data_IF_648742763532
#
_entry.id   IF_648742763532
#
_cell.length_a   1.000
_cell.length_b   1.000
_cell.length_c   1.000
_cell.angle_alpha   90.00
_cell.angle_beta   90.00
_cell.angle_gamma   90.00
#
_symmetry.space_group_name_H-M   'P 1'
#
loop_
_entity.id
_entity.type
_entity.pdbx_description
1 polymer ?
#
# COMPACT_ATOMS: atom_id res chain seq x y z
N UNK A 1 -10.02 -0.42 8.53
CA UNK A 1 -8.29 0.35 8.55
C UNK A 1 -7.94 -0.89 7.09
N UNK A 2 -6.86 0.06 6.57
CA UNK A 2 -6.24 -0.38 5.69
C UNK A 2 -5.49 -1.90 5.96
N UNK A 3 -4.56 -1.79 7.21
CA UNK A 3 -4.08 -2.89 8.11
C UNK A 3 -5.18 -4.09 7.79
N UNK A 4 -6.41 -4.05 8.47
CA UNK A 4 -7.69 -4.76 8.42
C UNK A 4 -7.33 -5.30 7.82
N UNK A 5 -8.01 -4.36 6.58
CA UNK A 5 -8.22 -5.17 5.05
C UNK A 5 -6.83 -6.02 4.48
N UNK A 6 -5.99 -5.83 5.27
CA UNK A 6 -4.86 -6.99 4.78
C UNK A 6 -4.48 -7.74 5.64
N UNK A 7 -5.53 -8.60 6.73
CA UNK A 7 -5.56 -9.79 7.65
C UNK A 7 -4.60 -9.76 8.23
N UNK A 8 -4.20 -8.33 9.31
CA UNK A 8 -2.88 -7.96 9.65
C UNK A 8 -3.25 -8.83 11.15
N UNK A 9 -4.00 -9.95 11.88
CA UNK A 9 -3.62 -10.74 13.16
C UNK A 9 -2.62 -11.35 12.91
N UNK A 10 -1.57 -11.86 11.69
CA UNK A 10 -0.24 -12.20 11.56
C UNK A 10 -0.01 -11.16 11.56
N UNK A 11 1.35 -11.11 11.99
CA UNK A 11 3.15 -10.81 11.32
C UNK A 11 2.89 -10.66 9.74
N UNK A 12 3.04 -10.18 8.82
CA UNK A 12 3.43 -10.26 7.54
C UNK A 12 4.63 -10.07 7.11
N UNK A 13 5.52 -11.12 5.96
CA UNK A 13 6.97 -10.87 6.12
C UNK A 13 7.00 -9.76 5.08
N UNK A 14 6.54 -9.62 4.46
CA UNK A 14 6.80 -8.75 2.92
C UNK A 14 5.62 -7.43 2.64
N UNK A 15 5.33 -6.48 2.76
CA UNK A 15 4.46 -5.51 2.31
C UNK A 15 5.16 -4.78 1.06
N UNK A 16 4.33 -4.33 0.33
CA UNK A 16 4.71 -3.01 -0.57
C UNK A 16 3.48 -2.07 -0.51
N UNK A 17 3.87 -0.80 -0.17
CA UNK A 17 3.18 0.58 -0.23
C UNK A 17 3.42 1.31 -1.61
N UNK A 18 2.41 1.70 -2.15
CA UNK A 18 2.21 2.39 -3.06
C UNK A 18 1.79 4.25 -2.77
N UNK A 19 2.67 5.00 -2.45
CA UNK A 19 2.18 6.02 -1.53
C UNK A 19 2.50 7.83 -2.44
N UNK A 20 1.71 8.80 -2.27
CA UNK A 20 2.08 9.86 -2.76
C UNK A 20 1.81 10.99 -1.29
N UNK A 21 3.03 10.73 -0.20
CA UNK A 21 2.92 12.12 0.52
C UNK A 21 3.18 11.83 1.81
N UNK A 22 3.23 11.80 3.30
CA UNK A 22 3.53 11.64 4.63
C UNK A 22 3.79 10.48 4.96
N UNK A 23 4.59 10.30 5.93
CA UNK A 23 4.81 8.67 6.41
C UNK A 23 3.94 8.03 7.04
N UNK A 24 2.96 9.00 7.72
CA UNK A 24 1.81 8.16 8.66
C UNK A 24 1.38 6.44 8.44
N UNK A 25 0.86 6.12 7.03
CA UNK A 25 0.72 5.34 6.84
C UNK A 25 1.60 3.86 6.89
N UNK A 26 3.21 4.37 6.39
CA UNK A 26 3.89 3.49 6.57
C UNK A 26 4.14 2.83 7.97
N UNK A 27 4.54 4.59 9.02
CA UNK A 27 4.48 3.92 10.48
C UNK A 27 3.91 3.14 11.46
N UNK A 28 1.90 3.46 10.78
CA UNK A 28 1.05 2.51 11.20
C UNK A 28 1.33 1.35 11.26
N UNK A 29 1.78 0.80 9.74
CA UNK A 29 2.08 -0.24 9.31
C UNK A 29 2.94 -0.72 9.87
N UNK A 30 4.68 -0.74 9.87
CA UNK A 30 5.48 -0.71 10.32
C UNK A 30 5.51 -2.15 11.19
N UNK A 31 4.83 -2.05 12.76
CA UNK A 31 4.81 -2.94 13.68
C UNK A 31 4.25 -4.35 13.24
N UNK A 32 3.35 -4.35 12.18
CA UNK A 32 2.55 -5.26 11.65
C UNK A 32 2.99 -6.45 10.66
N UNK A 33 4.61 -5.95 10.34
CA UNK A 33 5.36 -6.65 9.24
C UNK A 33 6.78 -6.73 9.13
N UNK A 34 7.32 -7.29 8.69
CA UNK A 34 8.62 -7.41 8.68
C UNK A 34 9.42 -6.93 7.96
N UNK A 35 9.18 -6.23 6.49
CA UNK A 35 9.86 -5.58 5.83
C UNK A 35 8.78 -5.01 5.39
N UNK A 36 8.80 -3.30 4.61
CA UNK A 36 7.91 -2.43 3.98
C UNK A 36 8.45 -2.23 2.71
N UNK A 37 8.72 -2.07 1.63
CA UNK A 37 8.70 -1.67 0.62
C UNK A 37 7.92 -0.43 0.33
N UNK A 38 8.71 0.89 0.67
CA UNK A 38 7.23 2.03 0.17
C UNK A 38 8.17 2.79 -1.29
N UNK A 39 7.19 2.92 -2.42
CA UNK A 39 7.48 3.45 -3.35
C UNK A 39 6.74 5.09 -2.93
N UNK A 40 7.57 5.93 -3.42
CA UNK A 40 7.32 7.34 -3.54
C UNK A 40 7.22 8.02 -4.86
N UNK A 41 5.85 8.50 -5.83
CA UNK A 41 6.31 8.90 -7.08
C UNK A 41 6.38 10.56 -7.32
N UNK A 42 6.50 10.99 -6.13
CA UNK A 42 7.08 12.28 -5.95
C UNK A 42 8.73 12.49 -5.09
N UNK A 43 9.66 12.93 -5.80
CA UNK A 43 10.89 12.69 -5.78
C UNK A 43 11.16 14.00 -4.83
N UNK A 44 10.55 14.73 -4.54
CA UNK A 44 10.90 15.64 -4.14
C UNK A 44 10.14 15.84 -2.41
N UNK A 45 9.48 14.74 -2.41
CA UNK A 45 9.22 14.30 -0.74
C UNK A 45 10.34 13.40 0.16
N UNK A 46 10.77 12.57 -1.15
CA UNK A 46 11.63 11.24 -0.49
C UNK A 46 12.21 12.31 1.17
N UNK A 47 13.28 13.28 0.61
CA UNK A 47 13.95 13.44 2.02
C UNK A 47 12.80 13.58 3.01
N UNK A 48 11.79 14.70 2.56
CA UNK A 48 11.04 14.65 3.78
C UNK A 48 10.80 13.24 4.67
N UNK A 49 9.72 12.30 4.09
CA UNK A 49 9.84 10.86 4.63
C UNK A 49 10.40 10.60 4.88
N UNK A 50 11.53 10.41 4.83
CA UNK A 50 13.14 9.80 5.47
C UNK A 50 13.00 10.44 6.46
N UNK A 51 13.17 11.69 6.85
CA UNK A 51 13.31 12.36 7.91
C UNK A 51 12.25 12.11 9.00
N UNK A 52 10.93 11.56 8.78
CA UNK A 52 9.63 12.12 9.57
C UNK A 52 9.80 10.36 9.87
N UNK A 53 9.92 9.51 9.32
CA UNK A 53 10.17 8.12 9.30
C UNK A 53 10.99 7.59 10.51
N UNK A 54 12.48 8.42 10.46
CA UNK A 54 13.32 8.57 11.44
C UNK A 54 13.30 8.45 12.55
N UNK A 55 12.51 10.38 11.93
CA UNK A 55 11.94 10.51 14.04
C UNK A 55 10.84 9.55 14.45
N UNK A 56 10.17 8.95 13.55
CA UNK A 56 9.17 8.04 14.35
C UNK A 56 9.61 6.57 14.89
N UNK A 57 11.48 6.37 14.40
CA UNK A 57 11.69 5.25 14.59
C UNK A 57 11.26 4.18 14.08
N UNK A 58 11.06 4.04 12.46
CA UNK A 58 11.01 3.25 11.36
C UNK A 58 11.81 2.78 11.04
N UNK A 59 12.51 1.34 11.52
CA UNK A 59 14.07 0.82 10.72
C UNK A 59 12.92 -0.40 9.80
N UNK A 60 12.49 -0.81 9.90
CA UNK A 60 12.04 -2.11 8.79
C UNK A 60 11.33 -1.55 7.37
N UNK A 61 12.33 -0.59 6.93
CA UNK A 61 11.67 -0.01 5.67
C UNK A 61 12.73 0.40 4.21
N UNK A 62 12.37 -0.06 3.20
CA UNK A 62 13.13 0.21 1.96
C UNK A 62 11.89 1.61 1.18
N UNK A 63 12.62 2.98 0.80
CA UNK A 63 12.36 4.23 0.35
C UNK A 63 12.37 4.15 -0.94
N UNK A 64 11.89 4.11 -2.20
CA UNK A 64 12.37 4.57 -3.35
C UNK A 64 11.39 5.54 -4.10
N UNK A 65 12.09 6.26 -4.69
CA UNK A 65 11.48 7.29 -5.98
C UNK A 65 10.75 5.98 -7.49
N UNK A 66 9.82 5.72 -7.43
CA UNK A 66 9.44 5.27 -8.72
C UNK A 66 8.05 5.56 -9.00
N UNK A 67 7.29 4.95 -10.34
CA UNK A 67 5.86 5.12 -10.51
C UNK A 67 5.12 3.62 -9.65
N UNK A 68 4.30 3.85 -8.49
CA UNK A 68 4.23 2.70 -7.73
C UNK A 68 3.21 2.09 -8.42
N UNK A 69 2.09 2.56 -9.59
CA UNK A 69 1.23 1.56 -10.16
C UNK A 69 2.09 0.12 -11.14
N UNK A 70 3.23 0.81 -11.56
CA UNK A 70 4.10 -0.82 -11.70
C UNK A 70 4.63 -1.47 -10.57
N UNK A 71 4.58 -1.53 -9.52
CA UNK A 71 4.73 -2.47 -7.88
C UNK A 71 6.28 -2.43 -8.06
N UNK A 72 6.96 -3.60 -7.38
CA UNK A 72 8.56 -3.38 -7.77
C UNK A 72 8.74 -4.77 -8.15
N UNK A 73 8.87 -5.12 -9.00
CA UNK A 73 9.13 -6.67 -9.30
C UNK A 73 10.16 -7.29 -8.76
N UNK A 74 11.46 -6.61 -8.62
CA UNK A 74 12.60 -7.30 -7.65
C UNK A 74 12.57 -7.86 -6.83
N UNK A 75 11.67 -7.28 -5.97
CA UNK A 75 11.19 -7.29 -4.80
C UNK A 75 9.73 -8.27 -4.67
N UNK A 76 9.47 -8.87 -5.74
CA UNK A 76 7.84 -9.74 -5.65
C UNK A 76 8.62 -10.81 -5.40
N UNK A 77 7.50 -11.41 -4.98
CA UNK A 77 6.05 -11.24 -4.40
C UNK A 77 6.01 -10.91 -2.92
N UNK A 78 5.08 -9.97 -2.71
CA UNK A 78 4.36 -9.74 -1.64
C UNK A 78 3.10 -10.01 -0.69
N UNK A 79 3.13 -10.44 0.43
CA UNK A 79 1.74 -10.34 0.78
C UNK A 79 1.25 -10.03 1.31
N UNK A 80 1.47 -8.64 1.26
CA UNK A 80 0.27 -7.19 0.87
C UNK A 80 1.09 -6.70 0.37
N UNK A 81 -0.39 -5.74 -0.15
CA UNK A 81 0.18 -4.45 -0.86
C UNK A 81 -1.03 -3.48 -0.78
N UNK A 82 -0.38 -2.30 -0.36
CA UNK A 82 -1.28 -1.10 -0.30
C UNK A 82 -0.94 -0.21 -1.25
N UNK A 83 -2.26 0.60 -1.59
CA UNK A 83 -2.23 1.56 -2.58
C UNK A 83 -2.99 3.07 -1.85
N UNK A 84 -1.95 3.90 -2.01
CA UNK A 84 -2.92 5.78 -1.28
C UNK A 84 -2.85 6.07 -2.68
N UNK A 85 -3.24 5.77 -3.65
CA UNK A 85 -3.66 6.10 -4.97
C UNK A 85 -4.81 5.75 -5.60
N UNK A 86 -5.89 6.36 -6.18
CA UNK A 86 -6.85 6.33 -6.67
C UNK A 86 -7.09 5.93 -7.98
N UNK A 87 -6.63 4.75 -9.04
CA UNK A 87 -6.65 4.67 -10.25
C UNK A 87 -7.79 4.04 -10.92
N UNK A 88 -8.53 4.64 -12.07
CA UNK A 88 -9.82 4.26 -12.72
C UNK A 88 -9.95 2.26 -12.77
N UNK A 89 -8.93 1.88 -12.49
CA UNK A 89 -9.13 0.55 -12.62
C UNK A 89 -7.63 -0.75 -11.80
N UNK A 90 -7.80 -1.69 -11.34
CA UNK A 90 -6.96 -2.27 -10.62
C UNK A 90 -5.70 -2.75 -11.82
N UNK A 91 -4.33 -2.14 -11.20
CA UNK A 91 -3.20 -2.49 -11.84
C UNK A 91 -2.88 -4.06 -12.03
N UNK A 92 -2.68 -4.45 -13.36
CA UNK A 92 -2.50 -5.45 -13.28
C UNK A 92 -1.28 -6.29 -12.75
N UNK A 93 -0.07 -5.16 -12.67
CA UNK A 93 1.16 -5.48 -12.39
C UNK A 93 1.61 -5.47 -10.82
N UNK A 94 0.42 -4.56 -10.37
CA UNK A 94 0.22 -5.21 -8.36
C UNK A 94 0.05 -6.78 -8.54
N UNK A 95 -1.27 -7.04 -8.69
CA UNK A 95 -2.02 -8.33 -9.08
C UNK A 95 -1.08 -9.58 -9.26
N UNK A 96 -0.18 -9.54 -10.39
CA UNK A 96 1.21 -10.46 -10.09
C UNK A 96 1.91 -10.36 -9.66
N UNK A 97 2.28 -9.27 -9.04
CA UNK A 97 3.23 -9.02 -7.63
C UNK A 97 2.78 -9.68 -6.63
N UNK A 98 1.33 -10.47 -6.47
CA UNK A 98 0.85 -10.49 -4.62
C UNK A 98 1.47 -12.06 -4.73
N UNK A 99 1.69 -12.38 -3.39
CA UNK A 99 1.70 -13.85 -2.62
C UNK A 99 0.57 -14.98 -3.27
N UNK A 100 0.67 -15.93 -3.14
CA UNK A 100 -0.57 -16.89 -3.01
C UNK A 100 -0.85 -16.41 -1.57
N UNK A 101 -2.23 -16.35 -1.70
CA UNK A 101 -3.03 -15.94 -0.52
C UNK A 101 -2.58 -14.22 -0.36
N UNK A 102 -1.97 -13.67 -0.97
CA UNK A 102 -1.88 -12.23 -0.90
C UNK A 102 -3.14 -10.95 -1.21
N UNK A 103 -2.85 -9.86 -0.55
CA UNK A 103 -3.88 -9.33 -0.40
C UNK A 103 -3.54 -7.76 -0.78
N UNK A 104 -4.18 -7.42 -1.65
CA UNK A 104 -4.33 -5.90 -2.37
C UNK A 104 -5.60 -5.10 -1.90
N UNK A 105 -4.83 -3.96 -1.22
CA UNK A 105 -6.11 -3.01 -0.52
C UNK A 105 -5.63 -1.80 -1.49
N UNK A 106 -6.64 -1.33 -2.24
CA UNK A 106 -7.00 -0.53 -3.29
C UNK A 106 -8.28 0.70 -3.34
N UNK A 107 -8.23 1.78 -3.25
CA UNK A 107 -9.49 2.66 -3.72
C UNK A 107 -9.40 2.96 -5.67
N UNK A 108 -10.58 2.64 -6.23
CA UNK A 108 -10.76 2.24 -7.29
C UNK A 108 -11.66 3.55 -7.48
N UNK A 109 -11.88 3.95 -8.78
CA UNK A 109 -12.44 4.91 -9.09
C UNK A 109 -11.95 6.59 -9.30
N UNK A 110 -13.00 7.48 -9.44
CA UNK A 110 -12.73 8.62 -9.30
C UNK A 110 -12.46 9.32 -7.79
N UNK A 111 -12.42 10.53 -8.33
CA UNK A 111 -12.29 11.58 -6.76
C UNK A 111 -13.47 11.59 -6.04
N UNK A 112 -14.58 11.82 -6.89
CA UNK A 112 -15.80 11.60 -6.63
C UNK A 112 -16.75 10.24 -6.09
N UNK A 113 -16.17 9.67 -6.39
CA UNK A 113 -16.84 7.88 -6.60
C UNK A 113 -16.01 6.90 -6.41
N UNK A 114 -15.25 7.05 -4.97
CA UNK A 114 -14.45 5.20 -4.93
C UNK A 114 -14.85 4.90 -4.13
N UNK A 115 -14.37 3.32 -4.61
CA UNK A 115 -14.58 2.00 -3.53
C UNK A 115 -13.37 1.69 -3.40
N UNK A 116 -13.30 1.24 -2.09
CA UNK A 116 -12.06 0.55 -1.29
C UNK A 116 -12.36 -1.30 -1.78
N UNK A 117 -11.33 -1.43 -2.26
CA UNK A 117 -11.71 -2.66 -2.83
C UNK A 117 -10.39 -3.55 -1.80
N UNK A 118 -10.56 -4.89 -2.07
CA UNK A 118 -9.66 -5.68 -1.30
C UNK A 118 -9.38 -7.21 -1.83
N UNK A 119 -8.10 -7.42 -2.98
CA UNK A 119 -8.14 -8.05 -3.83
C UNK A 119 -7.53 -9.57 -3.08
N UNK A 120 -7.63 -10.57 -3.28
CA UNK A 120 -7.29 -11.72 -2.80
C UNK A 120 -6.85 -13.09 -3.63
N UNK A 121 -5.17 -13.04 -4.18
CA UNK A 121 -5.01 -13.84 -4.74
C UNK A 121 -5.10 -15.34 -4.77
N UNK A 122 -5.65 -16.39 -5.27
CA UNK A 122 -6.34 -17.75 -4.80
C UNK A 122 -5.54 -18.72 -6.11
N UNK A 123 -4.55 -18.45 -6.03
CA UNK A 123 -3.60 -19.32 -7.37
C UNK A 123 -3.62 -18.71 -8.30
N UNK A 124 -4.42 -19.11 -9.39
CA UNK A 124 -4.03 -18.49 -10.78
C UNK A 124 -5.47 -17.47 -11.13
N UNK A 125 -6.15 -17.33 -10.28
CA UNK A 125 -7.45 -16.33 -9.70
C UNK A 125 -7.28 -15.12 -8.51
N UNK A 126 -8.39 -14.39 -8.53
CA UNK A 126 -8.14 -13.35 -8.16
C UNK A 126 -9.81 -13.24 -7.09
N UNK A 127 -9.97 -13.17 -5.76
CA UNK A 127 -11.16 -12.68 -5.46
C UNK A 127 -11.11 -11.32 -4.75
N UNK A 128 -11.93 -10.28 -5.40
CA UNK A 128 -12.08 -9.52 -5.13
C UNK A 128 -13.42 -9.27 -4.12
N UNK A 129 -13.19 -7.93 -3.24
CA UNK A 129 -14.37 -8.05 -1.92
C UNK A 129 -14.50 -6.63 -1.63
N UNK A 130 -15.95 -5.88 -1.80
CA UNK A 130 -15.82 -3.73 -1.72
C UNK A 130 -15.62 -3.90 0.15
N UNK A 131 -14.80 -2.94 0.44
CA UNK A 131 -14.75 -2.49 1.51
C UNK A 131 -15.14 -1.54 2.02
N UNK A 132 -15.18 -0.80 3.41
CA UNK A 132 -16.27 0.48 3.90
C UNK A 132 -15.11 1.59 3.63
N UNK A 133 -15.22 2.34 2.69
CA UNK A 133 -14.86 3.67 1.90
C UNK A 133 -14.29 4.60 3.52
N UNK A 134 -15.08 4.93 4.43
CA UNK A 134 -15.29 5.60 5.33
C UNK A 134 -13.88 5.27 6.24
N UNK A 135 -13.51 4.43 6.41
CA UNK A 135 -11.93 4.22 7.06
C UNK A 135 -11.12 5.02 6.31
N UNK A 136 -11.08 4.86 4.48
CA UNK A 136 -9.93 5.33 3.92
C UNK A 136 -9.93 6.36 3.83
N UNK A 137 -10.82 7.48 3.39
CA UNK A 137 -10.76 8.85 2.97
C UNK A 137 -10.00 9.94 4.48
N UNK A 138 -10.19 9.44 5.17
CA UNK A 138 -9.47 9.87 6.13
C UNK A 138 -7.55 10.20 5.91
N UNK A 139 -7.50 8.68 5.79
CA UNK A 139 -5.91 8.60 5.10
C UNK A 139 -5.85 9.13 4.11
N UNK A 140 -6.14 9.42 2.97
CA UNK A 140 -6.36 10.10 1.51
C UNK A 140 -5.76 11.73 1.97
N UNK A 141 -7.11 12.02 2.78
CA UNK A 141 -7.08 13.55 3.30
C UNK A 141 -5.66 13.79 3.69
N UNK A 142 -5.20 13.47 4.73
CA UNK A 142 -3.98 13.37 5.43
C UNK A 142 -2.70 13.31 4.61
N UNK A 143 -2.68 12.82 3.56
CA UNK A 143 -1.53 12.46 2.33
C UNK A 143 -1.50 13.35 1.45
N UNK A 144 -2.46 13.82 1.27
CA UNK A 144 -2.50 15.14 0.11
C UNK A 144 -1.77 16.51 0.14
N UNK A 145 -1.35 16.64 1.85
CA UNK A 145 -0.63 17.55 2.21
C UNK A 145 0.90 17.75 2.05
#
# INVERSE_FOLDING_TARGET
>A
SLIEGLGASKKLVKVLEVRTGCGYQTAILAPFVQHIYSIERIKTLIPRVRKRLSQLKVHNLTLRHADGLRGWISQAPFQGIIVAASPPEVPQDLLHQLDEGGRLVIPIGTRSSQQLQRITRRGNTFETEELDLVSFVPLLEGTEV
#
